data_IF_065688942703
#
_entry.id   IF_065688942703
#
_cell.length_a   1.000
_cell.length_b   1.000
_cell.length_c   1.000
_cell.angle_alpha   90.00
_cell.angle_beta   90.00
_cell.angle_gamma   90.00
#
_symmetry.space_group_name_H-M   'P 1'
#
loop_
_entity.id
_entity.type
_entity.pdbx_description
1 polymer ?
#
# COMPACT_ATOMS: atom_id res chain seq x y z
N UNK A 1 -14.06 -4.08 -3.54
CA UNK A 1 -12.93 -4.16 -3.86
C UNK A 1 -12.36 -5.11 -4.56
N UNK A 2 -12.36 -6.43 -3.86
CA UNK A 2 -11.54 -7.38 -4.47
C UNK A 2 -11.88 -7.26 -6.44
N UNK A 3 -12.82 -7.49 -6.51
CA UNK A 3 -13.18 -7.30 -7.89
C UNK A 3 -12.61 -6.32 -8.76
N UNK A 4 -12.52 -4.95 -8.31
CA UNK A 4 -11.60 -3.99 -9.13
C UNK A 4 -10.31 -4.62 -9.27
N UNK A 5 -9.57 -5.02 -8.15
CA UNK A 5 -8.49 -5.60 -8.14
C UNK A 5 -8.30 -6.69 -9.34
N UNK A 6 -9.34 -7.68 -9.67
CA UNK A 6 -9.62 -8.56 -10.63
C UNK A 6 -9.46 -8.30 -11.97
N UNK A 7 -10.26 -6.90 -12.41
CA UNK A 7 -10.46 -6.22 -13.04
C UNK A 7 -9.08 -5.40 -14.03
N UNK A 8 -7.89 -5.97 -13.21
CA UNK A 8 -6.41 -4.98 -13.81
C UNK A 8 -6.29 -3.62 -12.73
N UNK A 9 -7.49 -3.22 -12.12
CA UNK A 9 -7.10 -2.04 -11.07
C UNK A 9 -6.06 -2.41 -9.95
N UNK A 10 -4.86 -1.30 -10.02
CA UNK A 10 -3.74 -1.62 -8.61
C UNK A 10 -4.27 -0.56 -7.98
N UNK A 11 -5.05 -1.63 -6.95
CA UNK A 11 -5.30 -1.49 -5.54
C UNK A 11 -4.02 -0.99 -4.60
N UNK A 12 -4.46 0.50 -3.75
CA UNK A 12 -3.14 0.55 -2.60
C UNK A 12 -3.78 1.02 -1.29
N UNK A 13 -3.50 0.28 -0.54
CA UNK A 13 -4.51 0.43 0.51
C UNK A 13 -3.12 0.94 1.64
N UNK A 14 -3.96 1.73 2.84
CA UNK A 14 -2.86 2.95 3.50
C UNK A 14 -3.50 2.37 5.27
N UNK A 15 -2.40 1.58 5.67
CA UNK A 15 -3.21 1.55 7.54
C UNK A 15 -2.48 2.30 8.02
N UNK A 16 -3.41 3.23 8.54
CA UNK A 16 -2.82 4.52 9.22
C UNK A 16 -2.24 4.40 10.62
N UNK A 17 -1.43 4.69 11.22
CA UNK A 17 -0.70 4.64 12.70
C UNK A 17 -0.47 3.24 13.00
N UNK A 18 -0.11 2.62 12.44
CA UNK A 18 0.57 0.68 12.18
C UNK A 18 1.91 1.49 11.34
N UNK A 19 2.82 0.60 12.03
CA UNK A 19 4.35 0.19 11.42
C UNK A 19 4.10 -1.14 10.53
N UNK A 20 3.25 -1.67 10.89
CA UNK A 20 3.23 -3.25 10.29
C UNK A 20 2.03 -3.67 9.74
N UNK A 21 2.21 -4.02 8.25
CA UNK A 21 0.43 -4.36 7.98
C UNK A 21 0.06 -5.60 8.25
N UNK A 22 -1.07 -6.18 9.12
CA UNK A 22 -1.45 -7.20 9.25
C UNK A 22 -1.79 -8.35 8.30
N UNK A 23 -0.44 -8.59 7.62
CA UNK A 23 -0.39 -10.23 6.63
C UNK A 23 -1.47 -10.93 6.78
N UNK A 24 -1.88 -11.58 8.18
CA UNK A 24 -2.42 -12.75 8.64
C UNK A 24 -3.99 -12.39 8.48
N UNK A 25 -4.49 -11.35 8.65
CA UNK A 25 -5.86 -10.66 8.56
C UNK A 25 -6.49 -10.96 6.78
N UNK A 26 -5.22 -10.48 5.82
CA UNK A 26 -5.28 -9.62 4.69
C UNK A 26 -5.03 -11.00 3.57
N UNK A 27 -3.89 -11.93 4.06
CA UNK A 27 -3.99 -13.08 3.50
C UNK A 27 -4.17 -13.51 1.96
N UNK A 28 -5.62 -13.41 1.37
CA UNK A 28 -5.86 -13.36 0.12
C UNK A 28 -5.78 -12.00 -0.72
N UNK A 29 -5.80 -10.69 -0.18
CA UNK A 29 -6.23 -9.51 -0.51
C UNK A 29 -4.52 -8.91 -0.57
N UNK A 30 -3.72 -9.43 0.06
CA UNK A 30 -2.13 -9.03 0.27
C UNK A 30 -1.35 -9.36 -1.10
N UNK A 31 -1.53 -10.00 -1.99
CA UNK A 31 -1.12 -10.59 -2.79
C UNK A 31 -1.76 -10.03 -4.28
N UNK A 32 -3.01 -9.60 -3.84
CA UNK A 32 -3.26 -8.43 -4.98
C UNK A 32 -3.65 -6.72 -4.90
N UNK A 33 -3.27 -6.47 -4.10
CA UNK A 33 -3.36 -4.88 -2.89
C UNK A 33 -1.87 -5.11 -2.76
N UNK A 34 -1.52 -3.62 -2.92
CA UNK A 34 -0.07 -3.04 -2.43
C UNK A 34 -0.69 -2.35 -1.13
N UNK A 35 0.05 -2.93 -0.19
CA UNK A 35 -0.23 -1.99 1.57
C UNK A 35 0.78 -1.31 1.84
N UNK A 36 0.66 -0.33 2.82
CA UNK A 36 2.16 0.88 2.93
C UNK A 36 1.54 0.48 4.11
N UNK A 37 2.64 0.69 5.32
CA UNK A 37 2.05 1.49 6.91
C UNK A 37 2.65 2.67 7.12
N UNK A 38 1.48 3.60 7.44
CA UNK A 38 2.20 4.89 8.10
C UNK A 38 1.60 5.18 9.19
N UNK A 39 3.33 5.11 9.89
CA UNK A 39 3.22 5.49 11.40
C UNK A 39 2.72 6.89 11.83
N UNK A 40 2.99 8.27 10.78
CA UNK A 40 3.17 9.60 10.70
C UNK A 40 3.33 10.43 9.46
N UNK A 41 2.66 11.26 9.15
CA UNK A 41 3.11 12.26 8.45
C UNK A 41 4.50 12.01 7.64
N UNK A 42 5.53 11.72 8.29
CA UNK A 42 6.84 11.95 7.71
C UNK A 42 6.94 10.58 6.37
N UNK A 43 6.23 9.78 7.21
CA UNK A 43 6.17 8.00 6.32
C UNK A 43 5.52 8.22 5.53
N UNK A 44 4.54 9.20 5.30
CA UNK A 44 3.80 9.14 3.69
C UNK A 44 4.54 10.11 3.17
N UNK A 45 5.65 11.30 3.23
CA UNK A 45 5.43 12.07 2.33
C UNK A 45 6.86 10.88 1.76
N UNK A 46 7.93 10.78 2.90
CA UNK A 46 9.14 9.03 2.13
C UNK A 46 8.14 8.23 1.13
N UNK A 47 7.64 7.59 1.60
CA UNK A 47 6.80 6.95 0.53
C UNK A 47 6.34 7.36 -0.42
N UNK A 48 5.79 8.81 -0.78
CA UNK A 48 5.73 9.46 -2.12
C UNK A 48 6.85 9.73 -3.14
N UNK A 49 8.12 10.09 -2.20
CA UNK A 49 8.75 10.28 -2.73
C UNK A 49 9.93 9.11 -3.34
N UNK A 50 9.79 8.50 -2.65
CA UNK A 50 9.96 6.77 -2.86
C UNK A 50 9.47 6.39 -4.50
N UNK A 51 8.38 6.32 -4.26
CA UNK A 51 7.12 5.51 -5.31
C UNK A 51 7.42 6.73 -6.85
N UNK A 52 7.31 8.06 -6.38
CA UNK A 52 8.00 9.02 -7.91
C UNK A 52 9.44 8.66 -7.90
N UNK A 53 10.54 8.27 -7.07
CA UNK A 53 11.63 8.04 -7.58
C UNK A 53 12.24 7.03 -8.36
N UNK A 54 11.12 6.03 -7.92
CA UNK A 54 10.98 4.55 -9.25
C UNK A 54 10.82 4.81 -10.30
N UNK A 55 9.80 5.36 -10.54
CA UNK A 55 9.03 5.74 -12.01
C UNK A 55 9.50 7.03 -13.19
N UNK A 56 10.58 7.78 -12.71
CA UNK A 56 10.96 9.00 -13.09
C UNK A 56 12.58 8.96 -12.86
N UNK A 57 13.01 8.51 -12.24
CA UNK A 57 15.10 8.51 -12.14
C UNK A 57 15.40 6.68 -12.69
#
# INVERSE_FOLDING_TARGET
MIDLALTGHKIVGFFIGSSKIPKDKFKNLTDKVTFYGIRNTKDLINLVITEVKKYYL
#
